data_IF_646836439863
#
_entry.id   IF_646836439863
#
_cell.length_a   1.000
_cell.length_b   1.000
_cell.length_c   1.000
_cell.angle_alpha   90.00
_cell.angle_beta   90.00
_cell.angle_gamma   90.00
#
_symmetry.space_group_name_H-M   'P 1'
#
loop_
_entity.id
_entity.type
_entity.pdbx_description
1 polymer ?
#
# COMPACT_ATOMS: atom_id res chain seq x y z
N UNK A 1 1.36 25.55 -22.42
CA UNK A 1 1.57 24.74 -21.70
C UNK A 1 2.25 23.43 -21.70
N UNK A 2 2.72 22.98 -21.14
CA UNK A 2 3.31 21.32 -21.46
C UNK A 2 2.69 20.52 -20.23
N UNK A 3 2.01 20.25 -20.56
CA UNK A 3 1.54 19.08 -19.94
C UNK A 3 2.35 18.15 -19.32
N UNK A 4 2.22 18.52 -17.70
CA UNK A 4 3.44 17.47 -17.24
C UNK A 4 2.61 15.93 -17.21
N UNK A 5 3.15 14.60 -17.31
CA UNK A 5 2.90 13.62 -17.29
C UNK A 5 3.15 12.76 -16.33
N UNK A 6 2.50 13.07 -15.18
CA UNK A 6 2.87 12.16 -13.59
C UNK A 6 2.05 11.00 -13.76
N UNK A 7 3.44 10.34 -13.80
CA UNK A 7 2.98 8.61 -13.99
C UNK A 7 2.54 8.51 -12.69
N UNK A 8 1.42 8.50 -12.61
CA UNK A 8 0.71 8.03 -10.61
C UNK A 8 0.41 6.18 -11.38
N UNK A 9 1.05 5.31 -10.27
CA UNK A 9 1.19 4.28 -10.17
C UNK A 9 0.03 3.23 -10.88
N UNK A 10 -0.68 4.24 -10.36
CA UNK A 10 -2.26 3.66 -9.34
C UNK A 10 -3.50 4.90 -9.71
N UNK A 11 -4.66 4.50 -10.50
CA UNK A 11 -6.00 5.65 -10.09
C UNK A 11 -6.80 5.54 -8.96
N UNK A 12 -5.89 5.38 -8.12
CA UNK A 12 -6.43 6.11 -6.61
C UNK A 12 -5.18 7.02 -6.45
N UNK A 13 -6.15 8.11 -5.64
CA UNK A 13 -5.57 9.78 -5.08
C UNK A 13 -6.90 10.42 -4.97
N UNK A 14 -6.93 11.16 -4.66
CA UNK A 14 -8.06 12.58 -4.23
C UNK A 14 -8.91 12.98 -5.76
N UNK A 15 -8.31 12.86 -6.61
CA UNK A 15 -8.55 13.09 -8.08
C UNK A 15 -9.51 12.41 -8.60
N UNK A 16 -9.31 10.97 -7.94
CA UNK A 16 -10.12 9.65 -8.83
C UNK A 16 -11.52 9.53 -8.19
N UNK A 17 -12.30 9.06 -8.49
CA UNK A 17 -13.09 8.74 -7.90
C UNK A 17 -13.17 7.32 -7.62
N UNK A 18 -13.44 7.04 -5.92
CA UNK A 18 -13.31 5.53 -5.90
C UNK A 18 -14.95 4.85 -5.43
N UNK A 19 -15.06 3.80 -5.13
CA UNK A 19 -16.50 3.13 -4.47
C UNK A 19 -16.02 1.63 -4.07
N UNK A 20 -16.65 1.60 -2.40
CA UNK A 20 -16.43 0.02 -1.78
C UNK A 20 -16.82 -1.08 -2.94
N UNK A 21 -15.66 -1.80 -2.40
CA UNK A 21 -15.87 -3.38 -3.74
C UNK A 21 -15.58 -4.31 -2.84
N UNK A 22 -16.48 -4.66 -1.33
CA UNK A 22 -16.24 -5.51 -0.36
C UNK A 22 -14.89 -5.87 0.34
N UNK A 23 -13.86 -6.20 0.17
CA UNK A 23 -13.24 -6.48 0.62
C UNK A 23 -11.66 -5.13 0.54
N UNK A 24 -12.25 -4.10 -0.20
CA UNK A 24 -11.53 -3.02 -0.73
C UNK A 24 -12.57 -1.94 -1.43
N UNK A 25 -11.17 -1.06 -2.19
CA UNK A 25 -11.88 -0.72 -3.00
C UNK A 25 -11.99 -0.41 -4.57
N UNK A 26 -12.76 0.17 -5.18
CA UNK A 26 -12.31 0.26 -7.05
C UNK A 26 -12.45 1.81 -7.11
N UNK A 27 -11.34 2.23 -8.17
CA UNK A 27 -11.41 3.16 -9.22
C UNK A 27 -12.36 3.06 -9.91
N UNK A 28 -13.13 4.70 -9.98
CA UNK A 28 -14.46 4.53 -10.86
C UNK A 28 -13.89 4.21 -12.27
N UNK A 29 -12.67 5.17 -12.29
CA UNK A 29 -12.17 5.26 -13.35
C UNK A 29 -11.68 4.70 -14.40
N UNK A 30 -10.46 3.50 -13.74
CA UNK A 30 -9.77 2.47 -14.27
C UNK A 30 -11.05 0.94 -14.10
N UNK A 31 -11.77 1.20 -12.78
CA UNK A 31 -11.79 -0.19 -12.47
C UNK A 31 -10.93 -0.65 -11.87
N UNK A 32 -9.76 -0.18 -11.65
CA UNK A 32 -8.71 -1.23 -10.74
C UNK A 32 -9.22 -1.21 -9.04
N UNK A 33 -9.06 -2.66 -9.03
CA UNK A 33 -9.28 -3.13 -7.23
C UNK A 33 -7.99 -2.79 -6.67
N UNK A 34 -8.45 -2.65 -5.36
CA UNK A 34 -7.17 -2.33 -4.35
C UNK A 34 -7.65 -2.51 -3.06
N UNK A 35 -6.82 -3.58 -2.38
CA UNK A 35 -7.22 -3.77 -0.97
C UNK A 35 -6.01 -3.70 0.00
N UNK A 36 -6.09 -3.34 1.63
CA UNK A 36 -5.01 -3.57 2.55
C UNK A 36 -5.32 -4.36 3.65
N UNK A 37 -4.10 -4.96 4.28
CA UNK A 37 -4.37 -5.90 5.42
C UNK A 37 -3.21 -5.71 5.70
N UNK A 38 -3.45 -5.18 7.21
CA UNK A 38 -2.39 -5.04 8.82
C UNK A 38 -2.52 -6.95 9.02
N UNK A 39 -1.19 -7.38 8.91
CA UNK A 39 -0.83 -8.56 8.95
C UNK A 39 -0.29 -8.63 10.96
N UNK A 40 0.12 -7.58 11.07
CA UNK A 40 0.85 -7.10 12.64
C UNK A 40 0.63 -6.28 13.20
N UNK A 41 -0.28 -6.00 14.38
CA UNK A 41 -0.07 -4.56 15.31
C UNK A 41 0.33 -5.12 16.33
N UNK A 42 1.57 -4.33 17.14
CA UNK A 42 2.09 -4.69 18.62
C UNK A 42 1.89 -3.40 19.38
N UNK A 43 1.30 -3.68 20.17
CA UNK A 43 1.27 -2.37 21.08
C UNK A 43 2.38 -1.76 21.81
N UNK A 44 2.39 -0.18 21.56
CA UNK A 44 3.99 0.06 22.91
C UNK A 44 3.57 1.08 23.63
N UNK A 45 5.02 1.72 23.84
CA UNK A 45 5.25 2.76 24.38
C UNK A 45 5.16 4.13 24.21
N UNK A 46 5.43 3.88 23.16
CA UNK A 46 5.76 5.44 22.08
C UNK A 46 5.46 4.84 20.57
N UNK A 47 4.13 4.32 20.31
CA UNK A 47 3.51 3.42 18.97
C UNK A 47 3.30 1.71 18.94
N UNK A 48 3.05 1.73 17.82
CA UNK A 48 2.31 0.52 17.51
C UNK A 48 3.60 -0.24 16.84
N UNK A 49 4.09 -1.33 16.59
CA UNK A 49 4.86 -2.26 15.73
C UNK A 49 3.93 -2.69 14.39
N UNK A 50 3.71 -2.31 13.59
CA UNK A 50 2.74 -2.65 12.59
C UNK A 50 3.77 -3.27 11.51
N UNK A 51 3.47 -4.27 10.37
CA UNK A 51 3.33 -4.82 9.09
C UNK A 51 1.84 -4.93 8.73
N UNK A 52 2.24 -4.24 7.67
CA UNK A 52 0.98 -4.09 6.81
C UNK A 52 1.33 -4.44 4.65
N UNK A 53 -0.18 -4.59 4.37
CA UNK A 53 0.30 -4.76 2.66
C UNK A 53 -0.74 -4.35 2.09
N UNK A 54 -0.59 -4.00 1.12
CA UNK A 54 -1.82 -3.11 0.22
C UNK A 54 -1.65 -4.38 -1.52
N UNK A 55 -2.81 -4.39 -2.51
CA UNK A 55 -2.42 -4.97 -3.31
C UNK A 55 -3.52 -3.99 -4.03
N UNK A 56 -3.17 -4.04 -5.94
CA UNK A 56 -3.37 -3.17 -6.79
C UNK A 56 -3.43 -4.17 -8.07
N UNK A 57 -4.86 -4.16 -8.12
CA UNK A 57 -4.67 -4.95 -9.69
C UNK A 57 -4.42 -4.58 -11.07
N UNK A 58 -3.98 -3.16 -10.93
CA UNK A 58 -3.26 -2.61 -11.89
C UNK A 58 -1.72 -2.32 -11.85
N UNK A 59 -1.08 -2.41 -10.61
CA UNK A 59 0.00 -2.33 -10.65
C UNK A 59 1.04 -2.79 -11.39
N UNK A 60 2.55 -1.57 -11.30
CA UNK A 60 3.46 -1.87 -12.51
C UNK A 60 3.58 -3.28 -12.13
N UNK A 61 4.40 -3.84 -13.32
CA UNK A 61 4.72 -4.83 -13.82
C UNK A 61 6.64 -5.01 -12.86
N UNK A 62 7.11 -4.44 -12.35
CA UNK A 62 8.30 -3.94 -11.51
C UNK A 62 8.77 -4.94 -9.80
N UNK A 63 7.59 -5.37 -10.14
CA UNK A 63 7.26 -5.96 -8.53
C UNK A 63 7.90 -6.92 -7.68
N UNK A 64 9.10 -6.41 -7.56
CA UNK A 64 10.14 -7.30 -6.76
C UNK A 64 9.46 -7.65 -4.80
N UNK A 65 8.18 -7.22 -4.84
CA UNK A 65 7.57 -7.35 -3.68
C UNK A 65 7.56 -8.64 -3.14
N UNK A 66 8.12 -8.55 -1.76
CA UNK A 66 8.38 -9.49 -1.10
C UNK A 66 6.87 -9.96 -0.92
N UNK A 67 5.56 -9.79 -0.51
CA UNK A 67 4.53 -10.73 -0.91
C UNK A 67 3.92 -11.56 -2.16
N UNK A 68 4.57 -11.05 -3.13
CA UNK A 68 4.83 -11.41 -4.18
C UNK A 68 3.89 -10.59 -5.18
N UNK A 69 3.02 -10.86 -6.45
CA UNK A 69 3.42 -10.00 -7.68
C UNK A 69 1.70 -9.22 -7.36
N UNK A 70 1.66 -7.90 -7.47
CA UNK A 70 0.47 -7.13 -7.24
C UNK A 70 0.21 -6.68 -5.81
N UNK A 71 1.30 -7.43 -4.64
CA UNK A 71 1.21 -6.39 -3.60
C UNK A 71 2.07 -5.86 -3.18
N UNK A 72 2.28 -4.61 -2.46
CA UNK A 72 3.28 -4.33 -1.99
C UNK A 72 3.15 -4.03 -0.50
N UNK A 73 4.25 -4.15 -0.05
CA UNK A 73 4.86 -4.42 1.27
C UNK A 73 4.66 -3.00 2.40
N UNK A 74 4.17 -2.90 3.28
CA UNK A 74 4.09 -1.61 4.05
C UNK A 74 5.08 -2.06 5.53
N UNK A 75 5.72 -1.52 5.77
CA UNK A 75 6.50 -2.01 6.83
C UNK A 75 6.94 -0.59 7.40
N UNK A 76 5.66 0.27 7.90
CA UNK A 76 5.35 1.03 8.41
C UNK A 76 6.41 1.18 9.68
N UNK A 77 6.36 0.32 10.69
CA UNK A 77 6.87 -0.20 11.52
C UNK A 77 7.47 0.76 13.25
N UNK A 78 6.04 2.08 13.00
CA UNK A 78 5.24 2.58 13.87
C UNK A 78 3.99 2.96 12.98
N UNK A 79 3.21 2.91 13.90
CA UNK A 79 1.64 3.91 13.11
C UNK A 79 1.53 5.08 12.77
N UNK A 80 2.58 5.93 12.79
CA UNK A 80 3.06 7.27 12.43
C UNK A 80 4.03 7.83 11.83
N UNK A 81 4.65 8.40 10.95
CA UNK A 81 5.16 8.84 9.93
C UNK A 81 4.89 7.82 8.67
N UNK A 82 5.61 8.11 7.76
CA UNK A 82 5.84 7.70 5.75
C UNK A 82 6.31 6.84 5.55
N UNK A 83 6.57 6.11 6.52
CA UNK A 83 7.87 5.01 6.03
C UNK A 83 7.38 3.68 5.05
N UNK A 84 6.20 3.48 5.10
CA UNK A 84 5.69 2.84 4.14
C UNK A 84 5.39 3.38 2.67
N UNK A 85 5.55 4.63 2.71
CA UNK A 85 5.26 4.98 1.51
C UNK A 85 6.60 4.61 0.45
N UNK A 86 6.14 4.41 -1.09
CA UNK A 86 7.45 5.11 -1.59
C UNK A 86 7.59 6.24 -2.27
N UNK A 87 8.60 6.32 -2.41
CA UNK A 87 9.35 7.67 -2.71
C UNK A 87 10.05 7.18 -4.35
N UNK A 88 8.87 8.54 -5.47
CA UNK A 88 9.52 8.20 -6.25
C UNK A 88 10.27 9.64 -6.93
N UNK A 89 11.40 9.64 -6.85
CA UNK A 89 12.59 10.74 -7.46
C UNK A 89 12.45 11.20 -9.48
N UNK A 90 12.25 11.97 -9.49
CA UNK A 90 12.08 12.85 -10.88
C UNK A 90 13.15 13.72 -10.80
N UNK A 91 13.88 13.76 -9.93
CA UNK A 91 14.63 15.16 -9.94
C UNK A 91 15.47 15.62 -11.21
N UNK A 92 15.70 14.60 -11.81
CA UNK A 92 16.54 14.88 -13.22
C UNK A 92 15.62 15.65 -14.62
N UNK A 93 14.17 14.11 -14.12
CA UNK A 93 13.19 14.62 -15.50
C UNK A 93 12.77 15.58 -15.23
N UNK A 94 11.94 16.21 -14.27
CA UNK A 94 10.99 17.54 -13.97
C UNK A 94 11.18 18.36 -12.70
N UNK A 95 12.37 17.72 -11.95
CA UNK A 95 12.87 18.08 -10.94
C UNK A 95 11.74 18.05 -9.41
N UNK A 96 11.53 16.82 -9.54
CA UNK A 96 10.08 16.50 -8.19
C UNK A 96 10.82 15.12 -7.39
N UNK A 97 9.97 15.30 -6.28
CA UNK A 97 10.31 14.10 -5.52
C UNK A 97 8.30 13.80 -4.94
N UNK A 98 8.09 12.68 -5.21
CA UNK A 98 6.83 12.56 -5.04
C UNK A 98 6.55 11.00 -3.49
N UNK A 99 5.61 11.17 -2.73
CA UNK A 99 5.94 10.44 -1.80
C UNK A 99 4.35 9.79 -2.16
N UNK A 100 4.59 8.29 -2.31
CA UNK A 100 3.28 7.56 -2.62
C UNK A 100 2.71 6.46 -1.67
N UNK A 101 1.23 6.95 -0.58
CA UNK A 101 0.80 5.71 0.18
C UNK A 101 0.50 4.77 -0.68
N UNK A 102 0.23 3.58 -0.14
CA UNK A 102 -0.33 2.14 -0.14
C UNK A 102 -2.33 2.67 -0.99
N UNK A 103 -2.96 3.14 -0.77
CA UNK A 103 -3.91 3.35 -1.54
C UNK A 103 -3.29 4.71 -3.01
N UNK A 104 -2.20 4.84 -3.10
CA UNK A 104 -1.91 5.74 -4.39
C UNK A 104 -2.00 7.00 -4.59
N UNK A 105 -2.29 7.75 -3.32
CA UNK A 105 -2.34 8.96 -2.84
C UNK A 105 -0.86 9.40 -3.07
N UNK A 106 -0.65 10.76 -3.39
CA UNK A 106 0.73 11.00 -3.55
C UNK A 106 0.95 12.69 -2.80
N UNK A 107 2.43 13.04 -2.52
CA UNK A 107 2.36 14.42 -2.03
C UNK A 107 3.67 14.56 -2.71
N UNK A 108 3.35 15.67 -3.66
CA UNK A 108 4.36 15.69 -4.63
C UNK A 108 5.05 17.24 -3.95
N UNK A 109 6.75 17.02 -4.02
CA UNK A 109 6.99 18.11 -3.78
C UNK A 109 8.93 18.63 -4.73
N UNK A 110 8.89 19.94 -4.95
CA UNK A 110 9.76 20.29 -5.91
C UNK A 110 11.17 21.11 -5.48
N UNK A 111 12.06 20.68 -5.70
CA UNK A 111 13.47 21.32 -5.65
C UNK A 111 13.44 22.79 -5.55
N UNK A 112 14.60 23.00 -4.60
CA UNK A 112 14.56 24.49 -4.31
C UNK A 112 14.88 24.69 -5.80
N UNK A 113 14.78 26.27 -6.40
CA UNK A 113 14.82 27.39 -6.94
C UNK A 113 14.09 26.83 -8.30
N UNK A 114 13.33 25.77 -8.51
CA UNK A 114 12.89 25.29 -9.78
C UNK A 114 13.81 24.63 -10.60
N UNK A 115 14.73 24.33 -10.37
CA UNK A 115 15.86 23.46 -10.70
C UNK A 115 15.24 21.76 -11.61
N UNK A 116 16.19 21.25 -12.33
CA UNK A 116 16.20 19.83 -12.46
C UNK A 116 17.46 19.22 -12.17
N UNK A 117 18.02 19.26 -11.03
CA UNK A 117 19.65 19.31 -10.58
C UNK A 117 19.28 17.98 -10.24
N UNK A 118 19.55 16.70 -10.16
CA UNK A 118 19.41 15.32 -9.55
C UNK A 118 20.14 15.30 -8.48
N UNK A 119 18.94 14.92 -7.55
CA UNK A 119 19.11 14.76 -5.65
C UNK A 119 19.85 16.17 -5.53
N UNK A 120 19.23 16.74 -5.91
CA UNK A 120 19.70 18.49 -5.50
C UNK A 120 19.48 18.78 -3.97
N UNK A 121 20.67 18.92 -2.89
CA UNK A 121 20.11 19.41 -1.84
C UNK A 121 19.52 20.54 -1.23
N UNK A 122 18.63 20.33 -0.09
CA UNK A 122 17.86 21.66 0.38
C UNK A 122 16.50 21.25 0.69
N UNK A 123 15.75 22.26 1.36
CA UNK A 123 14.31 22.30 1.57
C UNK A 123 13.24 22.30 -0.20
N UNK A 124 12.74 21.18 -0.23
CA UNK A 124 11.50 20.99 -1.20
C UNK A 124 10.37 21.32 -0.89
N UNK A 125 9.65 22.18 -1.62
CA UNK A 125 8.43 23.07 -1.56
C UNK A 125 6.89 22.40 -2.18
N UNK A 126 6.02 21.92 -1.48
CA UNK A 126 4.83 21.41 -2.03
C UNK A 126 4.04 22.13 -3.89
N UNK A 127 4.49 20.78 -4.56
CA UNK A 127 3.69 21.56 -5.98
C UNK A 127 2.39 21.56 -5.62
N UNK A 128 1.18 21.53 -5.26
CA UNK A 128 0.13 21.65 -5.04
C UNK A 128 -0.97 22.06 -3.44
N UNK A 129 -2.04 22.46 -3.66
CA UNK A 129 -2.77 22.34 -2.29
C UNK A 129 -2.89 21.80 -1.80
N UNK A 130 -2.95 20.25 -1.94
CA UNK A 130 -3.17 19.58 -1.24
C UNK A 130 -2.07 18.97 -0.49
N UNK A 131 -0.69 18.82 -1.39
CA UNK A 131 0.65 18.71 -0.69
C UNK A 131 0.81 19.67 0.40
N UNK A 132 0.27 20.65 0.41
CA UNK A 132 0.63 21.83 1.26
C UNK A 132 -0.12 22.06 2.23
N UNK A 133 -1.82 21.33 2.10
CA UNK A 133 -2.37 21.20 2.98
C UNK A 133 -1.74 20.67 4.50
N UNK A 134 -1.36 19.27 4.08
CA UNK A 134 -0.71 18.46 4.77
C UNK A 134 0.17 19.29 6.06
N UNK A 135 0.91 20.22 5.65
CA UNK A 135 1.64 21.47 5.96
C UNK A 135 3.09 20.44 6.83
N UNK A 136 3.34 19.67 5.63
CA UNK A 136 4.70 18.70 5.78
C UNK A 136 6.40 19.49 5.27
N UNK A 137 7.43 18.96 5.69
CA UNK A 137 8.33 19.61 5.21
C UNK A 137 8.77 18.28 4.74
N UNK A 138 9.72 17.98 3.34
CA UNK A 138 10.25 17.67 2.61
C UNK A 138 12.19 18.50 2.35
N UNK A 139 13.15 17.64 3.08
CA UNK A 139 14.38 17.79 3.34
C UNK A 139 15.40 16.91 2.66
N UNK A 140 15.73 17.12 1.79
CA UNK A 140 16.99 15.79 0.88
C UNK A 140 18.82 16.86 1.35
N UNK A 141 19.15 15.83 2.32
CA UNK A 141 20.66 15.89 2.61
C UNK A 141 21.75 15.40 2.13
N UNK A 142 22.87 15.81 2.02
CA UNK A 142 24.20 14.74 1.84
C UNK A 142 24.13 14.41 -0.28
N UNK A 143 24.96 13.74 -0.48
CA UNK A 143 24.85 13.30 -2.54
C UNK A 143 24.95 11.81 -2.34
N UNK A 144 24.95 11.21 -3.70
CA UNK A 144 25.00 10.08 -3.17
C UNK A 144 24.58 8.81 -2.31
N UNK A 145 25.52 7.39 -2.50
CA UNK A 145 25.04 6.52 -1.06
C UNK A 145 24.84 7.08 0.14
N UNK A 146 25.19 8.61 0.45
CA UNK A 146 25.44 9.32 1.59
C UNK A 146 24.16 10.22 1.54
N UNK A 147 23.20 10.32 0.62
CA UNK A 147 21.78 11.16 0.82
C UNK A 147 20.97 10.75 1.47
N UNK A 148 20.19 11.42 1.83
CA UNK A 148 18.97 11.14 3.31
C UNK A 148 17.78 12.15 2.65
N UNK A 149 16.86 11.60 2.67
CA UNK A 149 15.69 12.43 2.62
C UNK A 149 14.59 12.30 3.87
N UNK A 150 14.38 13.54 4.54
CA UNK A 150 13.70 13.67 5.64
C UNK A 150 12.54 14.21 5.34
N UNK A 151 11.46 13.33 5.71
CA UNK A 151 9.88 14.21 5.70
C UNK A 151 9.56 14.61 7.26
N UNK A 152 9.19 15.68 7.75
CA UNK A 152 8.89 15.73 8.64
C UNK A 152 7.59 16.48 8.86
N UNK A 153 6.74 16.11 9.67
CA UNK A 153 5.12 15.89 9.65
C UNK A 153 4.98 17.43 10.76
N UNK A 154 3.71 17.42 10.37
CA UNK A 154 3.27 19.14 10.97
C UNK A 154 3.36 19.34 12.53
N UNK A 155 3.19 17.52 13.03
CA UNK A 155 3.49 17.51 14.77
C UNK A 155 4.76 17.44 15.37
N UNK A 156 5.81 17.36 14.13
CA UNK A 156 7.12 16.95 14.26
C UNK A 156 7.61 15.65 14.29
N UNK A 157 6.93 14.71 13.50
CA UNK A 157 7.59 12.85 13.54
C UNK A 157 8.47 13.35 12.19
N UNK A 158 9.32 12.67 12.34
CA UNK A 158 10.65 12.37 10.93
C UNK A 158 10.45 11.23 10.86
N UNK A 159 10.24 11.15 9.30
CA UNK A 159 10.36 10.03 8.62
C UNK A 159 11.95 10.10 7.79
N UNK A 160 12.98 8.92 7.73
CA UNK A 160 14.04 9.21 7.08
C UNK A 160 14.12 8.18 6.47
N UNK A 161 14.44 8.14 4.78
CA UNK A 161 15.25 7.52 4.52
C UNK A 161 16.25 7.63 3.69
N UNK A 162 16.73 6.84 3.71
CA UNK A 162 18.39 6.36 2.53
C UNK A 162 18.40 6.27 1.58
N UNK A 163 19.38 7.16 0.59
CA UNK A 163 19.34 6.36 -0.66
C UNK A 163 20.28 5.21 -1.13
N UNK A 164 19.85 4.04 -1.89
CA UNK A 164 19.83 2.92 -2.20
C UNK A 164 20.00 3.09 -3.87
N UNK A 165 21.41 2.70 -4.25
CA UNK A 165 21.24 2.61 -5.74
C UNK A 165 22.08 1.00 -6.02
N UNK A 166 21.37 0.13 -6.89
CA UNK A 166 22.60 -0.55 -7.99
C UNK A 166 23.12 -0.19 -8.75
N UNK A 167 24.41 -0.45 -8.82
CA UNK A 167 24.97 0.04 -10.34
C UNK A 167 24.31 -0.36 -11.41
N UNK A 168 23.42 1.09 -12.31
CA UNK A 168 22.98 1.20 -13.53
C UNK A 168 21.51 0.86 -13.29
N UNK A 169 21.07 0.56 -12.40
CA UNK A 169 19.70 0.49 -11.47
C UNK A 169 18.75 1.55 -11.28
N UNK A 170 17.75 1.89 -11.09
CA UNK A 170 16.83 2.80 -10.82
C UNK A 170 17.01 3.59 -9.25
N UNK A 171 17.03 4.82 -9.38
CA UNK A 171 17.00 5.42 -7.69
C UNK A 171 15.73 4.84 -6.77
N UNK A 172 16.63 4.34 -5.68
CA UNK A 172 15.57 3.70 -4.94
C UNK A 172 15.73 4.49 -3.73
N UNK A 173 14.42 4.76 -3.00
CA UNK A 173 15.02 5.35 -1.39
C UNK A 173 13.83 4.50 -0.76
N UNK A 174 14.74 4.38 0.26
CA UNK A 174 14.26 3.06 1.48
C UNK A 174 14.29 3.76 3.12
N UNK A 175 13.03 3.36 3.90
CA UNK A 175 12.87 3.87 4.86
C UNK A 175 13.87 3.56 5.93
N UNK A 176 14.59 4.00 6.51
CA UNK A 176 15.46 4.22 7.95
C UNK A 176 15.48 4.30 9.43
N UNK A 177 14.46 5.36 9.73
CA UNK A 177 14.18 5.50 10.45
C UNK A 177 12.76 6.53 10.82
N UNK A 178 11.46 6.24 11.69
CA UNK A 178 10.69 7.12 12.35
C UNK A 178 11.26 7.61 13.78
N UNK A 179 11.14 8.89 13.94
CA UNK A 179 10.87 9.38 15.16
C UNK A 179 10.43 10.24 15.58
N UNK A 180 9.60 10.60 16.60
CA UNK A 180 8.54 11.50 17.00
C UNK A 180 9.00 12.57 18.18
N UNK A 181 8.82 13.83 17.83
CA UNK A 181 8.93 14.67 18.76
C UNK A 181 8.72 14.37 20.42
N UNK A 182 9.81 14.42 21.15
CA UNK A 182 10.01 14.38 22.56
C UNK A 182 10.18 13.02 23.01
N UNK A 183 10.56 11.82 22.07
CA UNK A 183 10.37 10.61 22.36
C UNK A 183 12.09 10.40 22.65
N UNK A 184 12.94 10.00 23.15
CA UNK A 184 14.06 9.19 23.37
C UNK A 184 13.94 7.79 22.63
N UNK A 185 14.40 8.22 21.31
CA UNK A 185 14.73 7.20 20.69
C UNK A 185 13.65 7.08 19.03
N UNK A 186 14.09 6.14 18.44
CA UNK A 186 13.89 5.80 16.74
C UNK A 186 13.34 4.77 16.63
N UNK A 187 12.55 4.27 15.83
CA UNK A 187 12.31 3.44 14.97
C UNK A 187 12.92 2.91 14.40
N UNK A 188 13.74 1.67 13.72
CA UNK A 188 14.84 1.49 13.08
C UNK A 188 14.74 0.46 12.70
N UNK A 189 14.79 0.68 11.10
CA UNK A 189 14.87 -0.29 10.01
C UNK A 189 16.25 -1.56 9.49
N UNK A 190 16.40 -2.57 9.86
CA UNK A 190 17.62 -3.39 9.57
C UNK A 190 17.46 -4.01 8.37
N UNK A 191 18.25 -4.03 7.57
CA UNK A 191 18.18 -4.69 5.79
C UNK A 191 19.39 -5.36 5.62
N UNK A 192 19.31 -6.52 5.20
CA UNK A 192 19.93 -7.33 4.44
C UNK A 192 21.13 -6.77 3.34
N UNK A 193 22.21 -7.30 3.57
CA UNK A 193 23.06 -6.12 2.94
C UNK A 193 23.38 -6.26 1.02
N UNK A 194 22.38 -7.74 0.86
CA UNK A 194 22.89 -8.06 -0.63
C UNK A 194 21.19 -8.30 -1.09
N UNK A 195 20.31 -8.77 -0.16
CA UNK A 195 18.97 -8.50 -1.14
C UNK A 195 18.17 -6.91 -0.55
N UNK A 196 18.94 -6.09 -0.13
CA UNK A 196 18.39 -4.90 0.40
C UNK A 196 16.96 -5.23 1.23
N UNK A 197 16.58 -5.83 1.33
CA UNK A 197 14.99 -6.42 2.27
C UNK A 197 15.03 -6.33 3.63
N UNK A 198 14.31 -5.71 4.30
CA UNK A 198 14.05 -5.85 5.72
C UNK A 198 13.66 -6.91 6.72
N UNK A 199 15.01 -6.84 7.23
CA UNK A 199 15.28 -8.30 8.24
C UNK A 199 14.45 -8.00 9.83
N UNK A 200 14.50 -6.61 10.11
CA UNK A 200 13.99 -6.44 11.66
C UNK A 200 13.01 -5.14 11.28
N UNK A 201 12.63 -4.49 12.42
CA UNK A 201 11.72 -3.70 12.94
C UNK A 201 12.06 -3.27 14.38
N UNK A 202 13.06 -2.31 14.60
CA UNK A 202 13.64 -2.31 15.96
C UNK A 202 12.49 -1.04 16.61
N UNK A 203 11.85 -1.65 17.61
CA UNK A 203 11.35 -0.49 18.02
C UNK A 203 12.22 0.88 18.68
N UNK A 204 11.52 1.63 19.49
CA UNK A 204 12.48 2.89 20.38
C UNK A 204 12.91 2.82 20.95
N UNK A 205 14.24 2.84 21.38
CA UNK A 205 15.12 2.38 22.67
C UNK A 205 14.90 2.68 24.25
N UNK A 206 14.25 2.25 24.87
CA UNK A 206 14.32 3.09 26.24
C UNK A 206 15.58 3.59 26.79
N UNK A 207 15.03 4.60 27.59
CA UNK A 207 17.07 5.02 27.53
C UNK A 207 17.46 4.27 29.06
N UNK A 208 18.54 3.94 28.71
CA UNK A 208 19.48 3.64 29.42
C UNK A 208 19.90 1.91 28.80
N UNK A 209 18.69 1.24 27.82
CA UNK A 209 18.93 -0.44 27.39
C UNK A 209 19.43 0.10 25.87
N UNK A 210 20.40 -1.05 25.68
CA UNK A 210 20.85 -1.19 24.42
C UNK A 210 20.22 -2.37 23.38
N UNK A 211 19.36 -2.12 22.08
CA UNK A 211 18.78 -2.58 21.53
C UNK A 211 19.66 -3.11 20.32
N UNK A 212 20.27 -4.32 19.91
CA UNK A 212 21.01 -4.50 18.61
C UNK A 212 20.33 -4.47 17.63
N UNK A 213 20.83 -4.01 16.59
CA UNK A 213 20.01 -3.98 14.88
C UNK A 213 20.30 -5.67 14.58
N UNK A 214 21.19 -6.56 15.45
CA UNK A 214 20.54 -7.76 15.08
C UNK A 214 20.79 -8.55 15.61
N UNK A 215 20.84 -9.92 15.94
CA UNK A 215 20.97 -11.16 16.39
C UNK A 215 20.69 -10.86 17.77
N UNK A 216 20.78 -11.60 19.16
CA UNK A 216 19.73 -11.11 20.05
C UNK A 216 19.35 -10.19 20.53
N UNK A 217 18.16 -10.00 21.19
CA UNK A 217 17.74 -8.99 22.02
C UNK A 217 17.95 -8.99 23.45
N UNK A 218 18.35 -7.82 23.73
CA UNK A 218 18.22 -7.13 25.59
C UNK A 218 16.66 -7.40 26.20
N UNK A 219 16.66 -7.74 27.70
CA UNK A 219 15.81 -7.34 28.25
C UNK A 219 15.40 -5.64 28.10
N UNK A 220 14.05 -5.14 27.86
CA UNK A 220 13.80 -3.86 27.43
C UNK A 220 13.48 -3.61 25.82
N UNK A 221 14.13 -4.34 25.21
CA UNK A 221 13.69 -4.54 23.95
C UNK A 221 12.58 -4.70 23.12
N UNK A 222 12.20 -3.94 22.13
CA UNK A 222 11.36 -5.08 21.26
C UNK A 222 11.25 -4.90 19.85
N UNK A 223 11.01 -6.60 19.13
CA UNK A 223 11.00 -5.95 17.68
C UNK A 223 10.20 -7.11 17.08
N UNK A 224 10.13 -6.74 15.49
CA UNK A 224 9.39 -7.35 14.56
C UNK A 224 10.76 -7.89 13.78
N UNK A 225 10.84 -9.14 13.79
CA UNK A 225 11.60 -9.89 13.04
C UNK A 225 11.31 -10.63 11.57
N UNK A 226 11.69 -10.21 10.40
CA UNK A 226 10.56 -10.40 8.86
C UNK A 226 12.01 -11.85 8.61
N UNK A 227 11.47 -13.08 8.68
CA UNK A 227 11.85 -14.32 7.96
C UNK A 227 11.70 -14.54 6.21
N UNK A 228 12.55 -14.33 5.24
CA UNK A 228 12.20 -14.59 4.28
C UNK A 228 12.63 -16.28 3.71
N UNK A 229 12.04 -16.88 3.08
CA UNK A 229 12.27 -18.41 2.94
C UNK A 229 13.55 -18.39 1.24
N UNK A 230 14.39 -19.28 1.39
CA UNK A 230 15.63 -19.51 1.02
C UNK A 230 15.61 -19.68 -0.04
N UNK A 231 14.59 -21.40 -0.12
CA UNK A 231 14.26 -21.80 -1.29
C UNK A 231 12.84 -22.28 -1.75
N UNK A 232 12.38 -22.51 -3.27
CA UNK A 232 10.80 -22.16 -3.54
C UNK A 232 10.50 -24.03 -3.25
N UNK A 233 9.70 -24.33 -2.41
CA UNK A 233 9.52 -25.67 -2.01
C UNK A 233 8.49 -25.47 -0.95
N UNK A 234 7.18 -26.68 -1.81
CA UNK A 234 5.69 -26.62 -0.89
C UNK A 234 5.01 -25.16 -1.26
N UNK A 235 4.51 -24.57 -0.37
CA UNK A 235 3.88 -23.12 -0.12
C UNK A 235 4.84 -22.08 0.08
N UNK A 236 6.44 -22.37 0.22
CA UNK A 236 7.34 -21.11 0.01
C UNK A 236 8.15 -21.17 -1.13
N UNK A 237 8.24 -19.75 -1.39
CA UNK A 237 9.12 -18.94 -2.51
C UNK A 237 10.14 -18.75 -2.06
N UNK A 238 11.37 -18.84 -2.49
CA UNK A 238 12.51 -18.03 -2.20
C UNK A 238 12.63 -16.63 -2.51
N UNK A 239 13.20 -15.71 -1.60
CA UNK A 239 13.00 -14.38 -1.66
C UNK A 239 11.95 -13.78 -1.32
N UNK A 240 10.51 -14.50 -0.97
CA UNK A 240 9.44 -14.29 -0.70
C UNK A 240 9.18 -14.28 0.79
N UNK A 241 8.12 -13.53 2.09
CA UNK A 241 8.07 -13.47 3.17
C UNK A 241 7.52 -14.74 3.81
N UNK A 242 8.54 -15.87 4.63
CA UNK A 242 8.13 -16.59 5.01
C UNK A 242 7.16 -16.59 6.14
N UNK A 243 7.69 -16.12 7.45
CA UNK A 243 6.93 -16.08 8.57
C UNK A 243 7.62 -14.52 9.13
N UNK A 244 6.73 -13.88 10.37
CA UNK A 244 6.86 -12.56 10.53
C UNK A 244 6.88 -13.04 12.22
N UNK A 245 7.85 -12.67 13.18
CA UNK A 245 8.05 -13.28 14.77
C UNK A 245 8.23 -11.98 15.57
N UNK A 246 7.49 -11.78 16.63
CA UNK A 246 7.68 -10.71 17.58
C UNK A 246 8.61 -11.03 18.85
N UNK A 247 9.94 -10.36 19.25
CA UNK A 247 10.78 -10.08 20.44
C UNK A 247 10.53 -9.58 21.47
N UNK A 248 10.26 -9.55 22.22
CA UNK A 248 10.06 -8.95 23.55
C UNK A 248 9.93 -9.71 24.91
N UNK A 249 10.31 -8.64 26.08
CA UNK A 249 10.39 -9.05 27.22
C UNK A 249 9.10 -9.75 27.70
N UNK A 250 9.30 -11.03 28.13
CA UNK A 250 8.42 -11.93 29.08
C UNK A 250 8.11 -12.06 30.26
N UNK A 251 7.67 -11.22 31.08
CA UNK A 251 7.84 -11.44 32.60
C UNK A 251 7.03 -12.94 33.03
N UNK A 252 6.27 -13.51 32.49
CA UNK A 252 5.80 -14.22 32.85
C UNK A 252 6.00 -15.91 31.78
N UNK A 253 7.01 -15.45 31.39
CA UNK A 253 7.70 -16.60 30.80
C UNK A 253 7.88 -18.46 31.56
N UNK A 254 7.66 -18.91 30.83
CA UNK A 254 7.27 -20.36 31.75
C UNK A 254 9.27 -20.56 31.48
N UNK A 255 9.61 -20.92 32.41
CA UNK A 255 10.70 -21.30 32.82
C UNK A 255 11.55 -20.33 33.77
N UNK A 256 11.14 -18.83 34.31
CA UNK A 256 11.29 -17.83 34.37
C UNK A 256 11.56 -16.49 33.08
N UNK A 257 11.51 -15.50 33.74
CA UNK A 257 11.38 -14.17 33.36
C UNK A 257 12.45 -13.73 32.54
N UNK A 258 12.16 -13.58 30.94
CA UNK A 258 13.08 -13.31 30.08
C UNK A 258 12.77 -12.96 28.66
N UNK A 259 13.76 -12.67 27.59
CA UNK A 259 13.13 -12.33 26.12
C UNK A 259 11.93 -13.55 25.92
N UNK A 260 11.36 -13.77 24.93
CA UNK A 260 10.17 -14.36 24.49
C UNK A 260 10.43 -13.82 22.63
N UNK A 261 10.05 -14.99 22.03
CA UNK A 261 9.82 -14.89 20.57
C UNK A 261 8.32 -15.37 20.26
N UNK A 262 7.82 -15.13 19.63
CA UNK A 262 6.41 -15.87 18.78
C UNK A 262 6.70 -15.21 17.48
N UNK A 263 5.60 -16.11 16.99
CA UNK A 263 5.17 -16.08 15.27
C UNK A 263 3.89 -15.38 15.32
N UNK A 264 3.76 -14.51 14.34
CA UNK A 264 2.72 -13.61 14.52
C UNK A 264 2.14 -13.62 13.75
N UNK A 265 2.72 -14.22 12.20
CA UNK A 265 1.97 -14.03 10.96
C UNK A 265 2.77 -15.04 10.25
N UNK A 266 2.48 -15.70 9.56
CA UNK A 266 2.68 -16.45 8.40
C UNK A 266 2.38 -16.97 7.21
N UNK A 267 3.13 -17.00 6.30
CA UNK A 267 2.78 -16.70 4.80
C UNK A 267 3.07 -18.17 3.79
N UNK A 268 1.72 -18.33 3.39
CA UNK A 268 2.21 -19.23 1.82
C UNK A 268 1.84 -18.97 0.52
N UNK A 269 2.42 -19.48 -0.35
CA UNK A 269 2.24 -19.01 -1.69
C UNK A 269 2.04 -20.43 -2.39
N UNK A 270 1.07 -19.72 -3.58
CA UNK A 270 0.99 -20.90 -4.74
C UNK A 270 1.63 -21.15 -5.89
N UNK A 271 1.61 -22.42 -6.46
CA UNK A 271 2.71 -22.58 -7.70
C UNK A 271 3.01 -21.61 -8.55
N UNK A 272 2.37 -20.67 -8.43
CA UNK A 272 2.85 -19.14 -9.45
C UNK A 272 3.08 -18.46 -8.80
N UNK A 273 3.96 -18.60 -7.61
CA UNK A 273 4.12 -18.03 -6.36
C UNK A 273 3.77 -16.15 -6.01
N UNK A 274 2.20 -16.04 -6.05
CA UNK A 274 1.55 -15.33 -5.52
C UNK A 274 1.06 -15.85 -4.02
N UNK A 275 0.58 -14.74 -3.16
CA UNK A 275 0.40 -14.86 -1.97
C UNK A 275 -0.99 -15.86 -1.59
N UNK A 276 -1.10 -17.07 -1.37
CA UNK A 276 -2.29 -17.43 -1.52
C UNK A 276 -2.97 -17.67 0.11
N UNK A 277 -2.38 -17.20 0.99
CA UNK A 277 -3.03 -17.43 2.00
C UNK A 277 -1.66 -17.01 3.36
N UNK A 278 -2.79 -15.90 4.69
CA UNK A 278 -1.85 -15.43 5.64
C UNK A 278 -2.17 -15.66 6.70
N UNK A 279 -1.59 -16.92 8.23
CA UNK A 279 -2.28 -17.01 9.06
C UNK A 279 -1.18 -16.17 10.36
N UNK A 280 -2.23 -16.25 11.20
CA UNK A 280 -1.49 -15.95 12.70
C UNK A 280 -1.45 -17.29 13.48
N UNK A 281 -0.58 -17.49 13.80
CA UNK A 281 -0.13 -18.67 14.45
C UNK A 281 -0.79 -18.99 15.36
N UNK A 282 -0.61 -17.96 16.25
CA UNK A 282 -1.43 -17.31 18.16
C UNK A 282 -3.09 -17.86 17.78
N UNK A 283 -3.35 -17.70 16.78
CA UNK A 283 -4.93 -18.01 17.07
C UNK A 283 -5.58 -19.03 16.02
N UNK A 284 -4.55 -19.56 14.83
CA UNK A 284 -5.06 -20.75 14.10
C UNK A 284 -5.82 -19.51 13.25
N UNK A 285 -6.16 -18.64 12.85
CA UNK A 285 -6.83 -17.64 12.17
C UNK A 285 -6.24 -17.43 10.60
N UNK A 286 -6.97 -17.43 9.84
CA UNK A 286 -5.84 -17.02 8.56
C UNK A 286 -7.16 -16.24 7.36
N UNK A 287 -6.74 -15.65 6.39
CA UNK A 287 -7.22 -15.33 5.45
C UNK A 287 -6.32 -15.92 3.80
N UNK A 288 -7.29 -16.38 2.83
CA UNK A 288 -6.90 -16.90 1.98
C UNK A 288 -6.96 -15.79 0.65
N UNK A 289 -6.24 -16.29 -0.13
CA UNK A 289 -6.74 -15.46 -1.65
C UNK A 289 -6.03 -16.33 -2.73
N UNK A 290 -7.17 -16.17 -3.63
CA UNK A 290 -6.77 -16.68 -5.37
C UNK A 290 -7.07 -15.77 -6.02
N UNK A 291 -6.55 -16.47 -7.37
CA UNK A 291 -6.48 -15.04 -8.43
C UNK A 291 -6.77 -15.98 -9.80
N UNK A 292 -7.03 -15.12 -11.00
CA UNK A 292 -7.45 -15.69 -12.28
C UNK A 292 -6.95 -14.72 -13.28
N UNK A 293 -6.23 -15.63 -14.17
CA UNK A 293 -6.15 -14.62 -15.58
C UNK A 293 -4.75 -13.07 -15.24
N UNK A 294 -4.86 -11.99 -15.75
CA UNK A 294 -3.75 -11.20 -15.88
C UNK A 294 -4.57 -9.79 -15.98
N UNK A 295 -4.26 -8.80 -15.57
CA UNK A 295 -4.87 -7.52 -15.56
C UNK A 295 -4.12 -7.23 -17.00
N UNK A 296 -4.42 -5.81 -17.65
CA UNK A 296 -3.34 -5.19 -18.70
C UNK A 296 -2.25 -4.36 -18.64
N UNK A 297 -2.21 -4.02 -16.77
CA UNK A 297 -0.59 -4.30 -16.34
C UNK A 297 0.13 -5.73 -16.15
N UNK A 298 -0.42 -6.61 -16.70
CA UNK A 298 0.03 -8.15 -16.47
C UNK A 298 0.01 -8.33 -14.70
N UNK A 299 -0.61 -7.85 -13.91
CA UNK A 299 -0.87 -8.20 -12.35
C UNK A 299 -1.66 -9.62 -12.28
N UNK A 300 -1.63 -10.09 -11.48
CA UNK A 300 -2.43 -11.40 -11.37
C UNK A 300 -3.58 -10.73 -10.35
N UNK A 301 -5.14 -11.09 -11.33
CA UNK A 301 -5.86 -10.47 -10.80
C UNK A 301 -6.66 -11.18 -9.89
N UNK A 302 -6.62 -11.02 -8.53
CA UNK A 302 -7.32 -11.49 -7.58
C UNK A 302 -9.24 -11.54 -7.49
N UNK A 303 -9.60 -12.92 -7.22
CA UNK A 303 -10.86 -13.07 -7.93
C UNK A 303 -11.39 -13.86 -6.52
N UNK A 304 -10.91 -14.32 -5.33
CA UNK A 304 -11.37 -14.51 -4.32
C UNK A 304 -10.49 -13.83 -2.90
N UNK A 305 -11.05 -13.45 -1.90
CA UNK A 305 -10.59 -12.96 -1.00
C UNK A 305 -11.55 -13.65 -0.01
N UNK A 306 -10.74 -14.54 1.33
CA UNK A 306 -11.50 -15.24 2.64
C UNK A 306 -10.97 -14.58 3.39
N UNK A 307 -11.88 -13.81 4.00
CA UNK A 307 -11.13 -13.06 5.11
C UNK A 307 -11.66 -13.86 6.88
N UNK A 308 -10.50 -14.07 7.71
CA UNK A 308 -10.74 -14.91 8.55
C UNK A 308 -12.02 -15.64 9.11
N UNK A 309 -12.62 -16.39 9.70
CA UNK A 309 -13.42 -17.05 9.95
C UNK A 309 -14.87 -16.03 9.21
N UNK A 310 -14.69 -15.77 8.28
CA UNK A 310 -15.94 -15.06 6.93
C UNK A 310 -16.35 -15.98 6.04
N UNK A 311 -17.51 -15.29 5.29
CA UNK A 311 -17.73 -16.15 4.24
C UNK A 311 -16.73 -15.78 3.14
N UNK A 312 -16.41 -16.18 1.90
CA UNK A 312 -15.77 -15.24 1.07
C UNK A 312 -16.32 -14.53 0.08
N UNK A 313 -15.76 -13.28 -0.25
CA UNK A 313 -15.85 -12.66 -1.32
C UNK A 313 -15.32 -13.26 -2.88
N UNK A 314 -16.25 -12.95 -3.77
CA UNK A 314 -15.78 -13.00 -4.99
C UNK A 314 -15.54 -11.84 -6.29
N UNK A 315 -14.71 -11.36 -6.48
CA UNK A 315 -14.25 -10.15 -7.63
C UNK A 315 -14.84 -10.63 -8.98
N UNK A 316 -15.23 -10.53 -9.72
CA UNK A 316 -15.37 -10.69 -11.25
C UNK A 316 -14.59 -9.84 -12.07
N UNK A 317 -13.89 -9.51 -13.07
CA UNK A 317 -13.47 -8.58 -13.70
C UNK A 317 -14.07 -8.79 -15.30
N UNK A 318 -14.01 -7.86 -16.44
CA UNK A 318 -14.55 -7.89 -17.24
C UNK A 318 -14.18 -6.89 -18.22
N UNK A 319 -14.37 -6.70 -19.53
CA UNK A 319 -14.33 -5.43 -20.60
C UNK A 319 -15.09 -4.66 -19.83
N UNK A 320 -14.51 -3.15 -20.35
CA UNK A 320 -15.47 -1.79 -20.15
C UNK A 320 -14.87 -1.04 -21.03
N UNK A 321 -15.13 0.30 -21.19
CA UNK A 321 -14.56 0.96 -22.18
C UNK A 321 -13.30 1.62 -21.63
N UNK A 322 -12.82 1.86 -20.64
CA UNK A 322 -11.60 2.15 -19.39
C UNK A 322 -10.85 0.79 -19.59
N UNK A 323 -11.14 -0.24 -19.74
CA UNK A 323 -9.87 -1.55 -19.59
C UNK A 323 -10.78 -2.73 -19.94
N UNK A 324 -9.70 -3.06 -20.08
CA UNK A 324 -10.45 -4.97 -20.82
C UNK A 324 -10.59 -5.61 -19.82
N UNK A 325 -9.71 -5.49 -18.33
CA UNK A 325 -10.15 -6.25 -17.09
C UNK A 325 -10.54 -5.36 -15.76
N UNK A 326 -12.00 -4.30 -16.15
CA UNK A 326 -12.18 -3.32 -15.05
C UNK A 326 -12.95 -4.57 -14.15
N UNK A 327 -12.65 -4.33 -13.04
CA UNK A 327 -13.85 -5.04 -11.96
C UNK A 327 -15.30 -4.99 -12.02
N UNK A 328 -15.89 -5.33 -12.42
CA UNK A 328 -17.57 -5.11 -12.68
C UNK A 328 -18.02 -5.59 -11.45
N UNK A 329 -17.92 -6.39 -10.86
CA UNK A 329 -18.62 -7.16 -10.04
C UNK A 329 -18.23 -8.24 -8.54
N UNK A 330 -18.90 -7.42 -7.53
CA UNK A 330 -18.55 -8.43 -6.22
C UNK A 330 -19.52 -8.68 -5.66
N UNK A 331 -19.28 -10.25 -5.41
CA UNK A 331 -20.44 -11.51 -4.57
C UNK A 331 -19.90 -11.70 -3.52
N UNK A 332 -20.79 -12.03 -2.43
CA UNK A 332 -20.23 -12.30 -1.28
C UNK A 332 -21.12 -14.41 -0.90
N UNK A 333 -20.35 -14.98 -0.74
CA UNK A 333 -20.90 -16.45 -0.29
C UNK A 333 -21.53 -16.22 0.85
N UNK A 334 -22.49 -17.22 0.97
CA UNK A 334 -23.12 -17.44 2.01
C UNK A 334 -22.49 -17.22 3.45
N UNK A 335 -23.12 -17.09 4.70
CA UNK A 335 -22.67 -17.44 6.15
C UNK A 335 -22.88 -18.58 6.10
N UNK A 336 -23.79 -19.48 5.84
CA UNK A 336 -24.34 -20.55 6.45
C UNK A 336 -24.41 -21.86 4.93
N UNK A 337 -23.68 -22.83 5.14
CA UNK A 337 -24.24 -23.71 3.84
C UNK A 337 -25.38 -23.80 3.27
N UNK A 338 -25.89 -24.06 1.83
CA UNK A 338 -26.90 -23.71 0.96
C UNK A 338 -27.56 -22.51 1.14
N UNK A 339 -26.75 -21.19 1.95
CA UNK A 339 -27.60 -19.90 0.92
C UNK A 339 -27.27 -19.63 0.03
N UNK A 340 -28.19 -18.76 -0.67
CA UNK A 340 -27.40 -17.72 -1.97
C UNK A 340 -26.54 -16.81 -2.00
N UNK A 341 -25.43 -16.71 -3.28
CA UNK A 341 -24.58 -16.19 -2.92
C UNK A 341 -25.35 -14.61 -3.05
N UNK A 342 -25.07 -13.36 -2.70
CA UNK A 342 -25.41 -12.30 -2.78
C UNK A 342 -24.45 -11.17 -3.25
N UNK A 343 -25.12 -10.55 -4.58
CA UNK A 343 -24.36 -9.55 -5.28
C UNK A 343 -24.07 -8.37 -4.19
N UNK A 344 -22.86 -7.85 -4.07
CA UNK A 344 -22.94 -6.61 -2.88
C UNK A 344 -22.92 -5.34 -4.27
N UNK A 345 -22.06 -5.25 -5.22
CA UNK A 345 -21.73 -4.35 -5.69
C UNK A 345 -21.92 -4.78 -7.46
N UNK A 346 -22.16 -3.79 -7.72
CA UNK A 346 -21.78 -3.76 -9.81
C UNK A 346 -21.61 -2.77 -9.91
N UNK A 347 -20.39 -2.18 -11.02
CA UNK A 347 -20.21 -1.23 -11.24
C UNK A 347 -20.02 -1.05 -13.07
N UNK A 348 -20.16 -0.23 -13.45
CA UNK A 348 -20.64 0.25 -14.58
C UNK A 348 -19.54 2.13 -15.28
N UNK A 349 -18.68 1.64 -16.06
CA UNK A 349 -18.11 2.64 -16.57
C UNK A 349 -18.13 3.41 -17.52
N UNK A 350 -17.09 4.45 -18.01
CA UNK A 350 -17.50 5.52 -19.10
C UNK A 350 -19.01 5.58 -19.50
N UNK A 351 -19.95 5.59 -18.98
CA UNK A 351 -20.98 6.89 -18.93
C UNK A 351 -20.77 7.56 -19.22
N UNK A 352 -21.00 8.26 -20.86
CA UNK A 352 -21.15 9.15 -21.25
C UNK A 352 -22.27 10.52 -20.97
N UNK A 353 -21.56 11.56 -19.96
CA UNK A 353 -22.59 12.13 -19.49
C UNK A 353 -23.43 13.32 -20.36
N UNK A 354 -22.95 13.83 -21.67
CA UNK A 354 -23.74 14.24 -22.20
C UNK A 354 -24.49 13.80 -22.99
N UNK A 355 -24.62 11.95 -23.37
CA UNK A 355 -25.79 11.05 -23.67
C UNK A 355 -27.09 11.24 -22.94
N UNK A 356 -28.00 11.62 -24.06
CA UNK A 356 -29.28 11.64 -23.87
C UNK A 356 -29.46 10.50 -23.16
N UNK A 357 -29.36 10.05 -21.58
CA UNK A 357 -29.83 9.21 -20.73
C UNK A 357 -31.19 9.23 -19.91
N UNK A 358 -32.54 8.79 -19.98
CA UNK A 358 -33.80 9.40 -19.00
C UNK A 358 -33.57 8.33 -18.17
N UNK A 359 -32.49 7.65 -17.13
CA UNK A 359 -31.97 7.39 -16.06
C UNK A 359 -31.38 7.86 -15.52
N UNK A 360 -30.49 8.92 -15.91
CA UNK A 360 -30.03 9.69 -15.49
C UNK A 360 -30.06 11.44 -15.40
N UNK A 361 -29.83 12.17 -14.64
CA UNK A 361 -30.37 13.42 -15.12
C UNK A 361 -29.20 13.90 -16.21
N UNK A 362 -29.85 15.28 -16.66
CA UNK A 362 -29.00 15.50 -17.83
C UNK A 362 -28.06 16.44 -17.68
N UNK A 363 -26.36 15.64 -18.54
CA UNK A 363 -25.20 16.86 -17.48
C UNK A 363 -24.76 17.80 -18.47
N UNK A 364 -25.68 18.19 -19.51
CA UNK A 364 -24.59 18.68 -20.71
C UNK A 364 -24.82 20.46 -19.74
N UNK A 365 -24.25 21.00 -20.56
CA UNK A 365 -23.80 22.46 -20.53
C UNK A 365 -24.49 23.34 -19.91
N UNK A 366 -25.94 23.38 -20.82
CA UNK A 366 -26.95 23.82 -20.41
C UNK A 366 -27.41 23.71 -19.10
N UNK A 367 -27.85 22.65 -18.53
CA UNK A 367 -28.36 21.97 -17.67
C UNK A 367 -26.89 22.31 -16.54
N UNK A 368 -26.11 22.06 -16.17
CA UNK A 368 -24.93 22.24 -15.24
C UNK A 368 -24.28 23.32 -14.68
N UNK A 369 -24.80 24.14 -16.08
CA UNK A 369 -24.82 25.69 -15.47
C UNK A 369 -25.70 26.58 -14.56
N UNK A 370 -27.21 25.53 -14.96
CA UNK A 370 -27.96 26.21 -13.43
C UNK A 370 -27.22 25.69 -12.22
N UNK A 371 -26.38 24.99 -11.63
CA UNK A 371 -25.79 25.03 -10.37
C UNK A 371 -24.77 25.22 -10.51
N UNK A 372 -24.22 26.37 -11.71
CA UNK A 372 -22.73 26.95 -11.32
C UNK A 372 -21.60 26.63 -11.74
N UNK A 373 -21.65 25.48 -12.52
CA UNK A 373 -21.04 24.53 -12.91
C UNK A 373 -20.26 25.20 -14.48
N UNK A 374 -19.53 25.73 -14.67
CA UNK A 374 -19.06 26.27 -15.96
C UNK A 374 -18.13 25.26 -16.72
N UNK A 375 -18.11 24.13 -16.78
CA UNK A 375 -17.36 22.72 -17.39
C UNK A 375 -18.09 21.35 -16.76
N UNK A 376 -19.00 21.49 -17.82
CA UNK A 376 -19.95 20.05 -18.30
C UNK A 376 -19.08 18.70 -17.56
N UNK A 377 -19.40 17.69 -17.21
CA UNK A 377 -18.75 16.86 -16.30
C UNK A 377 -18.15 15.86 -17.93
N UNK A 378 -16.83 15.39 -18.06
CA UNK A 378 -16.38 14.50 -18.79
C UNK A 378 -16.36 13.18 -18.95
N UNK A 379 -16.64 12.46 -17.69
CA UNK A 379 -16.71 11.44 -17.67
C UNK A 379 -18.34 11.19 -16.68
N UNK A 380 -18.60 9.87 -16.59
CA UNK A 380 -19.53 9.13 -15.70
C UNK A 380 -19.44 7.72 -15.08
N UNK A 381 -19.49 7.06 -14.02
CA UNK A 381 -19.45 5.92 -13.35
C UNK A 381 -20.61 5.54 -12.92
N UNK A 382 -21.23 3.96 -12.72
CA UNK A 382 -22.61 4.21 -12.14
C UNK A 382 -22.06 2.69 -10.86
N UNK A 383 -22.52 3.10 -9.60
CA UNK A 383 -22.25 1.51 -8.45
C UNK A 383 -23.59 1.62 -8.06
N UNK A 384 -23.82 -0.01 -8.40
CA UNK A 384 -25.34 -0.42 -8.13
C UNK A 384 -25.09 -1.31 -7.14
N UNK A 385 -25.74 -1.19 -5.69
CA UNK A 385 -25.66 -1.86 -4.51
C UNK A 385 -26.45 -3.78 -4.52
N UNK A 386 -27.04 -4.08 -3.60
CA UNK A 386 -27.62 -5.35 -4.26
C UNK A 386 -29.23 -4.95 -4.07
N UNK A 387 -29.90 -4.17 -4.05
CA UNK A 387 -30.79 -3.70 -4.62
C UNK A 387 -31.01 -3.50 -6.14
N UNK A 388 -29.80 -3.17 -6.59
CA UNK A 388 -30.19 -3.03 -8.12
C UNK A 388 -29.24 -4.18 -8.90
N UNK A 389 -29.29 -5.23 -9.42
CA UNK A 389 -28.57 -5.83 -9.62
C UNK A 389 -28.61 -6.25 -11.44
N UNK A 390 -30.12 -5.87 -12.04
CA UNK A 390 -30.00 -6.43 -13.53
C UNK A 390 -30.18 -4.91 -13.81
N UNK A 391 -28.82 -4.33 -14.29
CA UNK A 391 -28.42 -3.50 -14.76
C UNK A 391 -27.79 -4.09 -16.35
N UNK A 392 -27.94 -3.64 -17.58
CA UNK A 392 -27.67 -4.02 -18.98
C UNK A 392 -26.16 -2.52 -19.03
N UNK A 393 -25.16 -2.92 -19.58
CA UNK A 393 -24.05 -2.25 -19.63
C UNK A 393 -22.79 -2.27 -19.70
N UNK A 394 -22.31 -3.63 -18.98
CA UNK A 394 -21.11 -4.53 -18.55
C UNK A 394 -21.18 -5.90 -18.67
N UNK A 395 -21.19 -6.59 -19.37
CA UNK A 395 -20.72 -8.26 -19.20
C UNK A 395 -19.10 -8.50 -18.70
N UNK A 396 -19.46 -9.15 -17.61
CA UNK A 396 -18.24 -10.05 -17.50
C UNK A 396 -17.46 -10.87 -18.14
#
# INVERSE_FOLDING_TARGET
MRSSVVRVPHAFGDNYPTADAGPGQVALWTGEFNTSATDVSVPGYVGDLSVSRSYSSQAGTDDTSVFGPGWTASFDGTDIGVAGFEVADSTDVDGTISLIDDEGGALVFRQPGGTKTTMKPGEYTPVDEDTASVGAKLTLAGAGTAATLDFTEEDGTVTRFTYSHTTGGERVWLPASVTEPGTAGATSFTRDAATKKITRILAPVPPGVTCPATGALNPGCRAIDITYATTTAGVEVAGQVKQITYTAYDPDKAGGAGMSTVVVAAYEYDSAKRLAKVTDPRLGLFTEYRYAGTSTSGQPLLTVVTPSGLAPYTLAYGASSQDAKSLLIVDRAPATAGGATARLSRFVYGIDPTATNTALPQLKAADTTTWGQEVPPSYGAAVFSADRQQVGGSAP
#
